data_IF_979488543305
#
_entry.id   IF_979488543305
#
_cell.length_a   1.000
_cell.length_b   1.000
_cell.length_c   1.000
_cell.angle_alpha   90.00
_cell.angle_beta   90.00
_cell.angle_gamma   90.00
#
_symmetry.space_group_name_H-M   'P 1'
#
loop_
_entity.id
_entity.type
_entity.pdbx_description
1 polymer ?
#
# COMPACT_ATOMS: atom_id res chain seq x y z
N UNK A 1 -8.01 25.36 -0.25
CA UNK A 1 -6.78 25.27 -0.69
C UNK A 1 -6.36 24.10 -1.87
N UNK A 2 -5.67 24.26 -2.59
CA UNK A 2 -5.61 23.48 -3.95
C UNK A 2 -5.29 21.65 -2.99
N UNK A 3 -5.77 20.67 -3.58
CA UNK A 3 -5.85 18.95 -3.15
C UNK A 3 -3.99 19.16 -3.51
N UNK A 4 -3.44 18.99 -1.96
CA UNK A 4 -2.07 18.63 -2.02
C UNK A 4 -1.88 17.65 -2.89
N UNK A 5 -1.04 17.43 -3.59
CA UNK A 5 -0.51 15.86 -4.29
C UNK A 5 0.00 15.14 -3.45
N UNK A 6 -0.34 13.97 -3.89
CA UNK A 6 0.11 12.74 -2.83
C UNK A 6 1.76 13.20 -2.68
N UNK A 7 2.14 13.13 -1.31
CA UNK A 7 3.34 13.26 -1.80
C UNK A 7 4.24 12.10 -1.47
N UNK A 8 5.44 11.46 -2.23
CA UNK A 8 6.22 9.94 -1.80
C UNK A 8 7.21 10.19 -0.65
N UNK A 9 7.30 9.10 -0.14
CA UNK A 9 8.63 8.98 0.69
C UNK A 9 8.99 7.93 1.04
N UNK A 10 10.24 7.77 1.36
CA UNK A 10 10.80 6.10 1.39
C UNK A 10 11.10 5.94 3.03
N UNK A 11 10.84 4.76 3.39
CA UNK A 11 11.53 4.22 4.60
C UNK A 11 12.24 3.02 3.89
N UNK A 12 13.60 2.44 5.14
CA UNK A 12 13.99 1.22 5.24
C UNK A 12 13.35 0.56 5.71
N UNK A 13 13.46 -0.85 4.97
CA UNK A 13 12.58 -1.79 6.05
C UNK A 13 13.68 -3.62 6.24
N UNK A 14 13.86 -2.61 7.62
CA UNK A 14 15.67 -3.72 7.98
C UNK A 14 15.14 -5.05 7.85
N UNK A 15 14.00 -5.42 8.48
CA UNK A 15 13.78 -7.16 8.85
C UNK A 15 13.66 -7.90 7.52
N UNK A 16 13.18 -7.00 6.24
CA UNK A 16 13.48 -7.29 4.65
C UNK A 16 14.07 -6.99 3.48
N UNK A 17 15.26 -6.54 4.51
CA UNK A 17 16.24 -5.82 3.02
C UNK A 17 16.21 -4.87 2.36
N UNK A 18 15.27 -4.20 2.51
CA UNK A 18 14.23 -3.77 1.18
C UNK A 18 13.87 -2.11 1.34
N UNK A 19 13.69 -1.01 0.60
CA UNK A 19 12.97 -0.02 0.65
C UNK A 19 11.37 -0.22 0.19
N UNK A 20 10.66 0.73 1.15
CA UNK A 20 9.33 0.51 0.63
C UNK A 20 9.03 2.45 0.57
N UNK A 21 8.22 2.60 -0.34
CA UNK A 21 7.59 4.10 -1.16
C UNK A 21 6.48 4.01 -0.40
N UNK A 22 6.34 5.40 -0.29
CA UNK A 22 5.27 5.58 1.27
C UNK A 22 4.25 6.44 0.61
N UNK A 23 3.65 6.23 0.50
CA UNK A 23 2.02 7.79 0.40
C UNK A 23 0.91 7.56 1.50
N UNK A 24 1.27 8.70 2.20
CA UNK A 24 0.20 9.07 3.21
C UNK A 24 -1.41 9.73 2.52
N UNK A 25 -2.48 8.78 3.03
CA UNK A 25 -3.60 8.88 2.46
C UNK A 25 -4.99 9.24 3.31
N UNK A 26 -5.27 9.93 3.31
CA UNK A 26 -6.78 9.45 4.79
C UNK A 26 -6.27 8.93 6.03
N UNK A 27 -5.15 9.79 6.48
CA UNK A 27 -4.40 9.08 8.05
C UNK A 27 -3.82 8.18 7.95
N UNK A 28 -3.71 7.48 6.60
CA UNK A 28 -3.30 6.00 6.61
C UNK A 28 -2.04 6.16 5.23
N UNK A 29 -0.87 5.48 6.11
CA UNK A 29 0.43 5.14 4.88
C UNK A 29 0.35 4.11 4.62
N UNK A 30 0.45 3.15 3.43
CA UNK A 30 0.21 2.69 2.56
C UNK A 30 1.79 2.48 1.54
N UNK A 31 2.37 1.16 1.35
CA UNK A 31 3.58 1.03 1.13
C UNK A 31 3.67 0.41 -0.02
N UNK A 32 4.54 0.47 -0.67
CA UNK A 32 4.92 -0.18 -2.16
C UNK A 32 6.67 -0.62 -1.71
N UNK A 33 7.04 -2.18 -1.89
CA UNK A 33 8.19 -2.70 -1.54
C UNK A 33 8.88 -2.29 -3.23
N UNK A 34 10.08 -1.61 -3.23
CA UNK A 34 11.54 -1.70 -4.14
C UNK A 34 11.95 -2.53 -4.81
N UNK A 35 11.85 -3.59 -4.06
CA UNK A 35 12.31 -4.89 -4.80
C UNK A 35 11.29 -6.10 -5.32
N UNK A 36 9.91 -6.21 -5.12
CA UNK A 36 8.81 -6.56 -5.89
C UNK A 36 7.72 -6.56 -6.32
N UNK A 37 7.43 -4.71 -5.87
CA UNK A 37 6.58 -4.35 -6.07
C UNK A 37 5.01 -4.50 -5.36
N UNK A 38 5.32 -5.15 -4.47
CA UNK A 38 4.24 -6.42 -3.68
C UNK A 38 3.35 -4.50 -2.39
N UNK A 39 2.35 -4.44 -2.81
CA UNK A 39 1.98 -3.42 -1.84
C UNK A 39 1.32 -3.65 -0.71
N UNK A 40 1.21 -3.38 0.26
CA UNK A 40 0.65 -3.04 2.20
C UNK A 40 -1.09 -3.48 1.39
N UNK A 41 -1.60 -4.14 1.12
CA UNK A 41 -2.76 -4.40 0.90
C UNK A 41 -4.15 -4.13 2.36
N UNK A 42 -3.52 -4.34 3.34
CA UNK A 42 -4.45 -3.98 4.48
C UNK A 42 -4.17 -2.15 4.56
N UNK A 43 -2.92 -1.68 4.31
CA UNK A 43 -3.27 -0.16 4.56
C UNK A 43 -4.25 0.22 3.33
N UNK A 44 -4.24 -0.03 2.49
CA UNK A 44 -4.55 0.20 1.02
C UNK A 44 -6.32 0.22 1.65
N UNK A 45 -6.74 -1.05 2.05
CA UNK A 45 -8.06 -1.03 2.34
C UNK A 45 -8.60 -0.51 3.39
N UNK A 46 -7.78 0.21 4.11
CA UNK A 46 -8.12 1.17 5.50
C UNK A 46 -8.09 2.50 4.98
N UNK A 47 -7.59 2.60 3.57
CA UNK A 47 -7.79 4.48 3.18
C UNK A 47 -9.57 4.42 2.85
N UNK A 48 -10.07 3.18 2.20
CA UNK A 48 -11.32 3.37 2.18
C UNK A 48 -11.93 3.40 3.22
N UNK A 49 -11.69 3.30 4.47
CA UNK A 49 -12.49 3.00 5.54
C UNK A 49 -13.27 1.83 5.64
N UNK A 50 -13.02 0.43 5.27
CA UNK A 50 -13.41 -0.19 5.15
C UNK A 50 -13.22 -0.84 6.53
N UNK A 51 -14.37 -1.53 7.09
CA UNK A 51 -14.54 -2.57 8.37
C UNK A 51 -13.70 -3.37 8.31
N UNK A 52 -13.22 -4.36 9.31
CA UNK A 52 -12.33 -5.43 9.91
C UNK A 52 -12.65 -6.74 8.88
N UNK A 53 -13.42 -6.90 9.12
CA UNK A 53 -14.35 -8.30 8.85
C UNK A 53 -14.27 -7.82 7.51
N UNK A 54 -14.64 -7.16 6.61
CA UNK A 54 -14.91 -7.11 5.24
C UNK A 54 -13.30 -7.28 4.23
N UNK A 55 -12.12 -6.32 5.42
CA UNK A 55 -11.25 -6.44 4.26
C UNK A 55 -10.67 -7.53 4.66
N UNK A 56 -10.19 -7.95 6.01
CA UNK A 56 -10.14 -9.58 6.35
C UNK A 56 -10.71 -10.62 5.05
N UNK A 57 -11.74 -10.62 5.09
CA UNK A 57 -12.68 -11.46 4.53
C UNK A 57 -12.04 -11.12 2.82
N UNK A 58 -11.32 -10.17 1.91
CA UNK A 58 -11.15 -9.73 0.67
C UNK A 58 -9.74 -10.42 1.00
N UNK A 59 -8.97 -9.76 1.69
CA UNK A 59 -7.69 -10.28 1.65
C UNK A 59 -7.32 -11.91 2.15
N UNK A 60 -7.90 -12.76 2.83
CA UNK A 60 -7.83 -14.04 2.84
C UNK A 60 -7.99 -14.83 1.76
N UNK A 61 -8.52 -14.20 0.57
CA UNK A 61 -8.36 -14.96 -0.55
C UNK A 61 -7.90 -14.18 -1.95
N UNK A 62 -6.77 -13.67 -1.18
CA UNK A 62 -5.68 -12.85 -2.34
C UNK A 62 -4.59 -14.03 -3.02
N UNK A 63 -4.81 -14.17 -4.05
CA UNK A 63 -3.25 -15.21 -4.17
C UNK A 63 -1.91 -14.42 -4.29
N UNK A 64 -0.99 -15.47 -3.47
CA UNK A 64 0.23 -15.05 -3.46
C UNK A 64 0.66 -13.52 -2.40
N UNK A 65 -0.38 -13.39 -1.50
CA UNK A 65 -0.42 -13.25 -0.55
C UNK A 65 0.24 -13.24 0.29
N UNK A 66 1.40 -11.91 1.45
CA UNK A 66 2.82 -12.36 2.08
C UNK A 66 1.98 -11.37 3.51
N UNK A 67 1.91 -12.47 5.00
CA UNK A 67 1.33 -11.95 5.96
C UNK A 67 2.53 -11.28 6.93
N UNK A 68 2.76 -10.21 7.29
CA UNK A 68 3.80 -9.43 7.78
C UNK A 68 3.07 -9.01 9.06
N UNK A 69 3.59 -9.83 10.60
CA UNK A 69 2.94 -9.93 12.00
C UNK A 69 3.57 -8.91 12.66
N UNK A 70 4.65 -9.02 12.58
CA UNK A 70 5.70 -8.28 13.02
C UNK A 70 6.84 -7.45 12.61
N UNK A 71 7.65 -6.60 13.67
CA UNK A 71 8.20 -5.31 12.87
C UNK A 71 7.42 -3.93 13.15
N UNK A 72 7.63 -2.62 12.33
CA UNK A 72 7.10 -1.51 12.11
C UNK A 72 6.01 -1.60 11.95
N UNK A 73 4.97 -0.98 12.62
CA UNK A 73 3.15 -0.70 12.58
C UNK A 73 2.27 -0.52 11.44
N UNK A 74 3.39 0.22 10.85
CA UNK A 74 3.46 1.05 9.41
C UNK A 74 3.49 -0.10 8.28
N UNK A 75 3.73 -0.92 8.49
CA UNK A 75 4.12 -2.33 7.44
C UNK A 75 3.42 -3.48 8.07
N UNK A 76 3.29 -4.17 8.98
CA UNK A 76 2.44 -5.03 9.17
C UNK A 76 1.55 -4.95 8.45
N UNK A 77 0.54 -6.56 8.05
CA UNK A 77 -0.40 -6.33 7.63
C UNK A 77 -0.71 -7.38 6.51
N UNK A 78 -1.55 -7.81 5.55
CA UNK A 78 -1.42 -8.43 4.62
C UNK A 78 -0.33 -7.75 3.17
N UNK A 79 0.17 -8.13 2.48
CA UNK A 79 0.97 -7.64 1.21
C UNK A 79 0.52 -8.41 -0.22
N UNK A 80 0.30 -8.08 -1.00
CA UNK A 80 -0.82 -8.44 -2.53
C UNK A 80 0.24 -7.81 -3.38
N UNK A 81 0.19 -8.75 -4.69
CA UNK A 81 0.96 -8.45 -6.06
C UNK A 81 0.33 -7.05 -6.06
N UNK A 82 1.09 -6.51 -7.07
CA UNK A 82 1.23 -5.00 -7.65
C UNK A 82 -0.21 -4.80 -8.41
N UNK A 83 -0.71 -5.84 -9.60
CA UNK A 83 -1.78 -6.27 -10.05
C UNK A 83 -3.03 -6.05 -9.39
N UNK A 84 -3.14 -6.65 -8.29
CA UNK A 84 -4.23 -6.85 -7.43
C UNK A 84 -4.34 -5.83 -6.71
N UNK A 85 -3.03 -5.35 -6.15
CA UNK A 85 -3.60 -3.74 -5.60
C UNK A 85 -4.37 -2.48 -6.19
N UNK A 86 -3.67 -2.78 -7.68
CA UNK A 86 -4.28 -1.88 -8.29
C UNK A 86 -5.25 -1.67 -9.16
N UNK A 87 -6.15 -3.00 -9.36
CA UNK A 87 -7.17 -3.64 -9.29
C UNK A 87 -8.27 -2.62 -7.95
N UNK A 88 -8.40 -3.19 -6.74
CA UNK A 88 -8.64 -2.69 -5.11
C UNK A 88 -8.92 -0.94 -5.39
N UNK A 89 -7.73 -0.44 -5.51
CA UNK A 89 -7.47 0.87 -5.41
C UNK A 89 -8.53 1.11 -6.94
N UNK A 90 -8.55 1.09 -8.14
CA UNK A 90 -9.42 1.22 -9.14
C UNK A 90 -10.74 0.87 -8.71
N UNK A 91 -11.43 -0.34 -8.20
CA UNK A 91 -12.64 -0.41 -7.41
C UNK A 91 -12.82 0.56 -6.59
N UNK A 92 -12.30 0.78 -5.71
CA UNK A 92 -12.74 1.43 -4.70
C UNK A 92 -12.34 2.69 -4.76
N UNK A 93 -12.45 3.23 -5.99
CA UNK A 93 -11.73 4.85 -6.35
C UNK A 93 -11.17 5.81 -5.45
N UNK A 94 -9.64 5.08 -5.24
CA UNK A 94 -8.46 5.30 -4.46
C UNK A 94 -7.15 5.57 -4.86
N UNK A 95 -7.39 5.15 -6.33
CA UNK A 95 -6.02 5.02 -7.27
C UNK A 95 -5.67 6.60 -7.30
N UNK A 96 -6.48 7.37 -7.76
CA UNK A 96 -6.00 8.52 -7.74
C UNK A 96 -4.97 9.43 -6.52
N UNK A 97 -5.68 8.99 -5.66
CA UNK A 97 -5.20 9.77 -4.32
C UNK A 97 -3.51 8.85 -3.79
N UNK A 98 -3.53 7.43 -3.95
CA UNK A 98 -2.01 6.46 -4.00
C UNK A 98 -1.63 6.62 -5.12
N UNK A 99 -2.13 7.52 -6.58
CA UNK A 99 -1.11 7.61 -8.01
C UNK A 99 0.52 7.12 -7.70
N UNK A 100 1.30 7.94 -6.81
CA UNK A 100 2.64 7.48 -7.34
C UNK A 100 3.09 6.06 -6.56
N UNK A 101 1.97 5.35 -6.11
CA UNK A 101 2.88 3.93 -5.83
C UNK A 101 2.34 3.08 -6.72
N UNK A 102 1.90 3.17 -7.68
CA UNK A 102 0.90 2.96 -9.26
C UNK A 102 1.36 3.20 -10.15
N UNK A 103 2.40 4.05 -10.62
CA UNK A 103 3.68 4.05 -11.33
C UNK A 103 4.30 3.22 -11.70
N UNK A 104 5.17 2.62 -13.06
CA UNK A 104 5.81 2.12 -13.30
C UNK A 104 7.24 1.89 -11.97
N UNK A 105 7.79 3.48 -12.38
CA UNK A 105 9.06 3.93 -11.48
C UNK A 105 8.83 4.28 -10.11
N UNK A 106 8.35 4.56 -8.80
CA UNK A 106 7.77 5.86 -7.85
C UNK A 106 8.63 6.87 -7.94
N UNK A 107 10.51 6.32 -7.89
CA UNK A 107 11.41 7.35 -7.48
C UNK A 107 11.42 8.88 -8.16
N UNK A 108 10.52 8.67 -9.18
CA UNK A 108 10.41 10.60 -10.52
C UNK A 108 9.80 11.04 -9.12
N UNK A 109 8.88 10.67 -7.96
CA UNK A 109 8.39 11.61 -6.66
C UNK A 109 8.62 12.03 -6.19
N UNK A 110 10.12 11.57 -5.77
CA UNK A 110 11.23 12.10 -4.76
C UNK A 110 11.50 13.40 -5.25
#
# INVERSE_FOLDING_TARGET
PPPQRPKLTTTVWEDEGTICYQVDAKSVCVARRQDNDMINGTKLLNVVGMSRGKRDGILKNEKGRVVVKVGAMHLKGVWITFSRAKDLATKFRIFDILYPLFVEDPSIFL
#
